data_IF_520524948067
#
_entry.id   IF_520524948067
#
_cell.length_a   1.000
_cell.length_b   1.000
_cell.length_c   1.000
_cell.angle_alpha   90.00
_cell.angle_beta   90.00
_cell.angle_gamma   90.00
#
_symmetry.space_group_name_H-M   'P 1'
#
loop_
_entity.id
_entity.type
_entity.pdbx_description
1 polymer ?
#
# COMPACT_ATOMS: atom_id res chain seq x y z
N UNK A 1 1.22 17.69 0.26
CA UNK A 1 1.07 17.28 -1.02
C UNK A 1 0.88 15.94 -0.87
N UNK A 2 0.05 15.30 -1.50
CA UNK A 2 -0.20 13.46 -1.19
C UNK A 2 1.73 13.07 -2.12
N UNK A 3 2.03 13.07 -1.03
CA UNK A 3 3.86 11.47 -1.65
C UNK A 3 3.42 10.78 -2.36
N UNK A 4 2.10 10.36 -3.01
CA UNK A 4 1.58 8.97 -4.01
C UNK A 4 0.92 9.86 -5.11
N UNK A 5 0.35 8.62 -6.14
CA UNK A 5 -0.57 8.93 -6.70
C UNK A 5 -1.52 7.86 -7.69
N UNK A 6 -2.43 7.72 -7.95
CA UNK A 6 -3.32 6.38 -8.35
C UNK A 6 -2.78 6.40 -9.60
N UNK A 7 -2.19 4.86 -9.63
CA UNK A 7 -1.51 4.69 -11.22
C UNK A 7 -0.18 4.20 -10.73
N UNK A 8 0.19 4.97 -9.55
CA UNK A 8 1.95 4.62 -9.52
C UNK A 8 2.51 2.92 -8.89
N UNK A 9 3.45 2.84 -9.32
CA UNK A 9 4.23 1.52 -9.18
C UNK A 9 4.59 2.10 -7.50
N UNK A 10 4.42 0.84 -6.75
CA UNK A 10 4.56 1.24 -5.38
C UNK A 10 5.57 -0.18 -4.84
N UNK A 11 6.32 -0.01 -3.73
CA UNK A 11 6.66 -1.39 -2.92
C UNK A 11 6.16 -1.35 -2.04
N UNK A 12 5.64 -2.16 -1.08
CA UNK A 12 4.99 -2.33 0.23
C UNK A 12 6.58 -3.14 0.92
N UNK A 13 6.72 -2.11 2.03
CA UNK A 13 7.84 -2.06 2.84
C UNK A 13 7.45 -2.73 4.20
N UNK A 14 6.12 -2.08 5.03
CA UNK A 14 5.30 -2.51 5.83
C UNK A 14 6.02 -2.25 7.20
N UNK A 15 5.38 -1.56 7.76
CA UNK A 15 5.37 -1.79 9.51
C UNK A 15 5.00 -3.13 10.96
N UNK A 16 5.60 -3.40 10.75
CA UNK A 16 5.51 -4.55 12.03
C UNK A 16 4.43 -4.99 12.45
N UNK A 17 3.99 -6.23 11.86
CA UNK A 17 3.31 -7.66 12.56
C UNK A 17 1.84 -7.57 12.13
N UNK A 18 1.75 -8.64 12.71
CA UNK A 18 -0.10 -8.93 12.16
C UNK A 18 -0.72 -7.98 13.29
N UNK A 19 -1.95 -7.20 12.23
CA UNK A 19 -2.84 -6.35 12.89
C UNK A 19 -4.06 -7.18 13.27
N UNK A 20 -3.77 -8.63 13.35
CA UNK A 20 -4.44 -9.45 14.56
C UNK A 20 -4.71 -10.63 14.31
N UNK A 21 -5.20 -11.66 14.87
CA UNK A 21 -5.20 -13.09 14.94
C UNK A 21 -5.28 -13.69 13.08
N UNK A 22 -6.41 -13.06 12.60
CA UNK A 22 -6.94 -13.07 11.77
C UNK A 22 -6.74 -12.23 10.04
N UNK A 23 -5.11 -11.52 10.38
CA UNK A 23 -4.85 -11.03 9.15
C UNK A 23 -3.61 -11.34 8.87
N UNK A 24 -4.01 -11.87 7.61
CA UNK A 24 -2.39 -12.50 6.79
C UNK A 24 -1.63 -10.81 6.87
N UNK A 25 -0.14 -11.59 6.96
CA UNK A 25 0.74 -10.19 6.93
C UNK A 25 0.77 -9.73 5.69
N UNK A 26 1.23 -8.26 6.47
CA UNK A 26 1.40 -7.72 4.48
C UNK A 26 2.21 -8.35 3.48
N UNK A 27 2.54 -8.53 2.05
CA UNK A 27 2.97 -8.55 1.82
C UNK A 27 3.72 -7.83 1.12
N UNK A 28 4.98 -7.74 2.35
CA UNK A 28 6.26 -6.70 2.82
C UNK A 28 7.46 -7.43 1.15
N UNK A 29 7.82 -6.51 0.62
CA UNK A 29 8.26 -7.20 -0.07
C UNK A 29 7.93 -7.02 -1.48
N UNK A 30 6.89 -7.04 -1.79
CA UNK A 30 5.94 -7.35 -3.20
C UNK A 30 5.29 -6.20 -3.45
N UNK A 31 5.63 -5.95 -5.26
CA UNK A 31 5.39 -4.82 -5.72
C UNK A 31 3.80 -4.96 -6.18
N UNK A 32 3.75 -3.75 -5.78
CA UNK A 32 2.04 -3.28 -6.44
C UNK A 32 1.70 -2.32 -7.28
N UNK A 33 0.60 -2.13 -7.54
CA UNK A 33 -0.09 -0.59 -7.98
C UNK A 33 -0.86 0.33 -7.17
N UNK A 34 -0.74 1.51 -6.96
CA UNK A 34 -2.20 2.57 -6.01
C UNK A 34 -3.30 2.16 -7.43
N UNK A 35 -4.18 2.06 -6.78
CA UNK A 35 -5.39 1.87 -7.69
C UNK A 35 -6.61 3.04 -7.29
N UNK A 36 -6.38 3.17 -6.01
CA UNK A 36 -7.18 3.72 -5.10
C UNK A 36 -6.48 4.98 -4.09
N UNK A 37 -6.78 6.02 -3.54
CA UNK A 37 -6.77 6.81 -2.40
C UNK A 37 -7.39 6.24 -1.45
N UNK A 38 -7.45 6.44 -0.52
CA UNK A 38 -7.83 6.08 0.70
C UNK A 38 -9.17 6.80 1.22
N UNK A 39 -10.18 6.05 1.62
CA UNK A 39 -11.06 6.80 2.43
C UNK A 39 -11.03 7.04 3.84
N UNK A 40 -11.06 8.17 4.75
CA UNK A 40 -11.50 8.06 6.05
C UNK A 40 -12.60 7.37 5.92
N UNK A 41 -12.85 6.55 6.41
CA UNK A 41 -13.92 5.90 6.69
C UNK A 41 -14.42 6.63 8.62
N UNK A 42 -16.08 7.30 8.69
CA UNK A 42 -16.12 8.11 9.28
C UNK A 42 -16.84 6.84 9.99
N UNK A 43 -16.62 5.46 10.19
CA UNK A 43 -17.23 4.49 10.76
C UNK A 43 -16.34 3.37 11.34
N UNK A 44 -15.18 3.02 11.12
CA UNK A 44 -13.99 2.38 10.84
C UNK A 44 -12.49 3.22 11.46
N UNK A 45 -12.63 2.19 12.67
CA UNK A 45 -11.10 3.13 13.33
C UNK A 45 -10.15 2.38 12.69
N UNK A 46 -10.01 2.31 11.46
CA UNK A 46 -8.61 1.97 10.52
C UNK A 46 -8.51 2.80 9.09
N UNK A 47 -8.05 3.30 9.61
CA UNK A 47 -7.39 4.51 8.81
C UNK A 47 -6.66 3.68 7.76
N UNK A 48 -6.75 4.44 6.58
CA UNK A 48 -5.62 3.81 5.30
C UNK A 48 -5.68 4.72 4.49
N UNK A 49 -4.22 5.26 4.01
CA UNK A 49 -3.89 6.29 2.78
C UNK A 49 -4.45 5.75 1.42
N UNK A 50 -3.96 4.49 1.26
CA UNK A 50 -4.07 3.58 -0.05
C UNK A 50 -4.29 2.58 -0.23
N UNK A 51 -5.33 2.21 -1.79
CA UNK A 51 -5.49 1.00 -1.63
C UNK A 51 -4.45 0.24 -2.77
N UNK A 52 -3.78 -0.78 -2.76
CA UNK A 52 -2.55 -1.05 -3.94
C UNK A 52 -3.01 -2.60 -4.18
N UNK A 53 -3.20 -2.36 -5.57
CA UNK A 53 -3.58 -3.69 -6.12
C UNK A 53 -1.77 -4.50 -6.46
N UNK A 54 -1.58 -5.86 -5.24
CA UNK A 54 -0.10 -6.17 -5.53
C UNK A 54 -0.48 -7.77 -6.37
N UNK A 55 0.40 -7.77 -7.14
CA UNK A 55 -0.17 -8.63 -8.54
C UNK A 55 -0.36 -10.39 -8.42
N UNK A 56 0.32 -10.82 -7.36
CA UNK A 56 -0.06 -12.35 -6.55
C UNK A 56 -1.02 -12.72 -5.57
N UNK A 57 -1.19 -11.39 -4.65
CA UNK A 57 -1.75 -10.98 -3.66
C UNK A 57 -3.52 -10.39 -3.53
N UNK A 58 -3.79 -9.66 -4.23
CA UNK A 58 -4.72 -8.89 -5.04
C UNK A 58 -4.68 -7.54 -4.04
N UNK A 59 -5.76 -6.71 -3.54
CA UNK A 59 -6.26 -5.53 -3.23
C UNK A 59 -5.25 -5.63 -1.70
N UNK A 60 -4.86 -4.62 -1.41
CA UNK A 60 -4.10 -4.30 0.11
C UNK A 60 -4.35 -3.09 0.25
N UNK A 61 -5.09 -2.51 1.20
CA UNK A 61 -4.77 -1.25 2.14
C UNK A 61 -3.65 -1.23 2.92
N UNK A 62 -2.73 -0.03 2.26
CA UNK A 62 -1.85 0.51 2.95
C UNK A 62 -1.44 2.02 3.50
N UNK A 63 -1.23 2.35 4.58
CA UNK A 63 -0.92 3.54 4.68
C UNK A 63 0.39 4.26 3.79
N UNK A 64 0.57 5.46 3.58
CA UNK A 64 1.72 5.90 2.92
C UNK A 64 3.39 5.61 3.39
N UNK A 65 3.09 5.53 4.64
CA UNK A 65 4.63 4.70 5.14
C UNK A 65 4.71 3.04 5.22
N UNK A 66 3.78 2.42 5.09
CA UNK A 66 4.20 1.28 4.17
C UNK A 66 4.07 1.23 2.95
N UNK A 67 4.16 1.78 2.16
CA UNK A 67 4.66 1.99 1.12
C UNK A 67 5.74 2.70 0.36
N UNK A 68 6.61 2.55 -0.51
CA UNK A 68 8.04 2.80 -1.11
C UNK A 68 7.75 3.02 -2.88
N UNK A 69 8.06 4.30 -3.06
CA UNK A 69 7.76 4.37 -4.51
C UNK A 69 9.34 3.51 -5.41
N UNK A 70 8.40 3.04 -6.29
CA UNK A 70 9.56 2.30 -7.41
C UNK A 70 10.10 2.84 -7.82
N UNK A 71 11.18 3.59 -7.98
CA UNK A 71 11.88 3.99 -9.10
C UNK A 71 12.12 3.17 -10.35
N UNK A 72 11.66 3.43 -11.20
CA UNK A 72 11.93 2.74 -12.37
C UNK A 72 13.38 3.89 -12.63
N UNK A 73 14.43 2.59 -12.50
CA UNK A 73 15.78 3.46 -13.30
C UNK A 73 14.99 4.06 -14.71
N UNK A 74 15.35 5.12 -14.87
CA UNK A 74 15.33 4.94 -16.43
C UNK A 74 16.70 5.39 -16.41
N UNK A 75 16.95 4.21 -16.99
CA UNK A 75 18.40 4.53 -17.77
C UNK A 75 18.55 5.32 -19.26
N UNK A 76 19.20 6.64 -18.74
CA UNK A 76 19.04 7.46 -19.59
C UNK A 76 20.62 7.42 -20.27
#
# INVERSE_FOLDING_TARGET
MSKFFVGQRVRIVGTEGPKGPWHMPPPTGKNGRIVKEGAIGATTQRHFDWEVLVDDFGPVQCDSHEIEPVSQEVMA
#
